data_IF_726316470592
#
_entry.id   IF_726316470592
#
_cell.length_a   1.000
_cell.length_b   1.000
_cell.length_c   1.000
_cell.angle_alpha   90.00
_cell.angle_beta   90.00
_cell.angle_gamma   90.00
#
_symmetry.space_group_name_H-M   'P 1'
#
loop_
_entity.id
_entity.type
_entity.pdbx_description
1 polymer ?
#
# COMPACT_ATOMS: atom_id res chain seq x y z
N UNK A 1 -6.31 12.77 -12.19
CA UNK A 1 -6.08 10.99 -11.99
C UNK A 1 -5.81 10.56 -13.31
N UNK A 2 -4.12 9.62 -13.54
CA UNK A 2 -4.94 8.70 -14.51
C UNK A 2 -6.13 8.08 -14.06
N UNK A 3 -7.11 7.71 -14.78
CA UNK A 3 -8.21 7.03 -14.72
C UNK A 3 -8.13 5.88 -13.65
N UNK A 4 -8.31 5.13 -12.84
CA UNK A 4 -8.42 3.91 -12.42
C UNK A 4 -8.70 2.65 -13.48
N UNK A 5 -9.41 3.04 -14.17
CA UNK A 5 -9.34 2.22 -15.39
C UNK A 5 -8.73 2.29 -16.58
N UNK A 6 -7.00 2.55 -16.29
CA UNK A 6 -6.28 2.94 -17.26
C UNK A 6 -5.23 1.71 -16.42
N UNK A 7 -5.35 1.58 -15.15
CA UNK A 7 -4.55 0.24 -14.40
C UNK A 7 -4.69 -1.31 -14.75
N UNK A 8 -3.36 -1.89 -15.39
CA UNK A 8 -3.64 -3.41 -15.75
C UNK A 8 -4.12 -4.23 -14.89
N UNK A 9 -4.84 -5.09 -14.85
CA UNK A 9 -5.39 -5.72 -13.95
C UNK A 9 -4.95 -7.05 -13.72
N UNK A 10 -4.01 -7.50 -14.93
CA UNK A 10 -3.33 -8.61 -14.44
C UNK A 10 -2.22 -8.43 -13.45
N UNK A 11 -2.26 -9.32 -12.07
CA UNK A 11 -1.59 -9.21 -11.04
C UNK A 11 -0.08 -9.39 -11.33
N UNK A 12 0.44 -9.71 -12.34
CA UNK A 12 1.83 -10.20 -12.73
C UNK A 12 2.73 -8.82 -12.89
N UNK A 13 1.98 -7.76 -13.54
CA UNK A 13 2.43 -6.66 -14.10
C UNK A 13 3.47 -5.93 -12.82
N UNK A 14 2.79 -6.31 -11.33
CA UNK A 14 2.82 -5.97 -10.07
C UNK A 14 4.14 -6.40 -9.69
N UNK A 15 4.18 -7.41 -9.66
CA UNK A 15 5.14 -8.89 -9.41
C UNK A 15 6.44 -8.66 -10.38
N UNK A 16 6.16 -8.25 -11.60
CA UNK A 16 7.24 -8.35 -12.58
C UNK A 16 8.21 -7.06 -12.08
N UNK A 17 10.04 -7.43 -11.84
CA UNK A 17 10.81 -6.38 -11.50
C UNK A 17 10.81 -5.59 -12.66
N UNK A 18 10.92 -6.19 -13.83
CA UNK A 18 10.98 -5.49 -15.00
C UNK A 18 10.04 -4.12 -15.31
N UNK A 19 8.92 -4.81 -14.52
CA UNK A 19 7.92 -3.48 -14.82
C UNK A 19 8.30 -2.52 -13.94
N UNK A 20 8.28 -0.87 -14.61
CA UNK A 20 8.28 0.49 -13.71
C UNK A 20 6.95 1.12 -13.78
N UNK A 21 6.03 1.09 -12.97
CA UNK A 21 4.63 1.65 -13.31
C UNK A 21 4.72 3.33 -12.56
N UNK A 22 4.11 4.40 -12.88
CA UNK A 22 3.85 5.56 -12.18
C UNK A 22 2.29 5.87 -11.97
N UNK A 23 1.79 5.81 -10.27
CA UNK A 23 0.82 5.73 -9.88
C UNK A 23 0.23 6.68 -9.05
N UNK A 24 -0.55 7.59 -9.37
CA UNK A 24 -1.42 8.59 -8.07
C UNK A 24 -1.26 7.88 -6.63
N UNK A 25 -0.99 8.85 -5.82
CA UNK A 25 -0.74 8.27 -4.59
C UNK A 25 -2.42 8.29 -4.04
N UNK A 26 -2.65 6.89 -3.60
CA UNK A 26 -4.06 6.21 -3.16
C UNK A 26 -4.84 7.10 -1.84
N UNK A 27 -5.04 7.99 -1.60
CA UNK A 27 -4.65 8.95 -1.26
C UNK A 27 -5.87 10.33 -1.16
N UNK A 28 -6.63 10.90 -0.74
CA UNK A 28 -7.27 12.60 -1.15
C UNK A 28 -7.06 13.61 -0.08
N UNK A 29 -6.55 13.00 1.10
CA UNK A 29 -6.19 14.34 2.40
C UNK A 29 -4.91 14.73 1.96
N UNK A 30 -4.58 16.00 2.32
CA UNK A 30 -3.43 17.18 2.16
C UNK A 30 -2.26 16.50 2.83
N UNK A 31 -1.79 15.89 3.66
CA UNK A 31 -0.88 15.01 4.30
C UNK A 31 -0.48 13.78 3.64
N UNK A 32 -0.02 14.21 2.72
CA UNK A 32 1.12 13.34 2.04
C UNK A 32 2.99 12.26 2.64
N UNK A 33 2.22 11.05 2.97
CA UNK A 33 3.90 10.38 3.54
C UNK A 33 5.17 10.73 2.84
N UNK A 34 5.57 12.19 2.56
CA UNK A 34 7.38 12.41 2.19
C UNK A 34 8.33 12.05 2.12
N UNK A 35 8.28 11.74 3.33
CA UNK A 35 9.31 10.74 4.24
C UNK A 35 9.42 9.56 3.94
N UNK A 36 8.36 8.63 3.64
CA UNK A 36 8.22 7.17 2.37
C UNK A 36 8.25 7.15 1.31
N UNK A 37 7.81 8.12 0.58
CA UNK A 37 7.28 8.11 -0.85
C UNK A 37 7.52 9.09 -1.11
N UNK A 38 8.73 9.16 -2.34
CA UNK A 38 8.84 10.42 -3.67
C UNK A 38 7.84 10.64 -4.36
N UNK A 39 6.79 11.54 -3.89
CA UNK A 39 5.64 11.99 -4.74
C UNK A 39 6.26 13.29 -5.07
N UNK A 40 5.67 13.13 -6.75
CA UNK A 40 5.57 14.12 -7.35
C UNK A 40 4.54 14.22 -8.07
N UNK A 41 3.54 15.59 -8.25
CA UNK A 41 2.97 15.66 -8.93
C UNK A 41 1.65 15.04 -8.92
N UNK A 42 1.64 14.55 -7.21
CA UNK A 42 0.78 13.70 -6.55
C UNK A 42 0.76 12.05 -7.25
N UNK A 43 2.03 11.59 -7.74
CA UNK A 43 1.81 10.05 -7.79
C UNK A 43 3.30 9.77 -7.45
N UNK A 44 3.74 8.52 -7.39
CA UNK A 44 4.68 7.51 -7.14
C UNK A 44 5.29 6.54 -8.12
N UNK A 45 6.59 6.66 -8.37
CA UNK A 45 6.94 5.15 -9.27
C UNK A 45 6.93 3.85 -8.45
N UNK A 46 6.62 2.73 -8.73
CA UNK A 46 6.51 1.39 -8.22
C UNK A 46 7.39 0.38 -9.36
N UNK A 47 8.00 -0.22 -8.94
CA UNK A 47 9.04 -1.11 -9.15
C UNK A 47 8.04 -2.52 -8.97
N UNK A 48 7.70 -3.45 -10.11
CA UNK A 48 7.06 -4.74 -9.66
C UNK A 48 8.12 -5.41 -8.32
N UNK A 49 7.76 -6.14 -7.68
CA UNK A 49 8.21 -6.93 -6.49
C UNK A 49 7.35 -8.23 -6.36
N UNK A 50 7.96 -9.53 -6.36
CA UNK A 50 7.77 -10.78 -6.37
C UNK A 50 6.94 -10.79 -4.78
N UNK A 51 7.25 -9.98 -4.02
CA UNK A 51 6.60 -10.13 -2.80
C UNK A 51 4.98 -9.12 -3.08
N UNK A 52 4.53 -8.39 -4.05
CA UNK A 52 3.16 -7.76 -4.41
C UNK A 52 2.32 -9.68 -4.50
N UNK A 53 2.25 -10.74 -5.27
CA UNK A 53 2.07 -11.72 -5.28
C UNK A 53 1.65 -12.08 -3.83
N UNK A 54 2.82 -12.72 -2.90
CA UNK A 54 2.35 -13.05 -1.67
C UNK A 54 1.40 -12.54 -0.98
N UNK A 55 1.35 -10.89 -1.01
CA UNK A 55 0.58 -10.19 -0.09
C UNK A 55 -0.53 -10.44 -0.96
N UNK A 56 -0.86 -10.46 -1.99
CA UNK A 56 -2.04 -10.31 -3.00
C UNK A 56 -3.04 -11.96 -2.50
N UNK A 57 -2.15 -12.89 -2.20
CA UNK A 57 -2.37 -14.37 -2.01
C UNK A 57 -3.04 -14.70 -0.74
N UNK A 58 -2.54 -13.45 0.00
CA UNK A 58 -3.19 -13.74 1.66
C UNK A 58 -4.38 -12.59 1.32
N UNK A 59 -4.27 -11.81 0.91
CA UNK A 59 -5.67 -10.65 0.94
C UNK A 59 -6.77 -11.47 0.11
N UNK A 60 -6.41 -12.58 -0.90
CA UNK A 60 -7.54 -13.34 -1.61
C UNK A 60 -8.59 -14.26 -0.64
N UNK A 61 -7.64 -14.77 0.57
CA UNK A 61 -7.62 -15.93 1.41
C UNK A 61 -8.50 -15.14 2.15
N UNK A 62 -9.13 -13.71 2.21
CA UNK A 62 -10.04 -12.70 3.57
C UNK A 62 -11.43 -13.51 2.67
N UNK A 63 -12.16 -14.60 3.43
CA UNK A 63 -13.53 -14.55 2.95
C UNK A 63 -14.50 -13.97 3.95
N UNK A 64 -16.00 -12.90 3.55
CA UNK A 64 -15.94 -12.20 3.35
C UNK A 64 -17.63 -13.20 4.44
N UNK A 65 -17.30 -12.90 5.80
CA UNK A 65 -18.83 -13.28 6.57
C UNK A 65 -18.41 -14.05 8.11
N UNK A 66 -16.60 -14.71 7.58
CA UNK A 66 -16.71 -15.32 8.46
C UNK A 66 -15.30 -14.75 10.17
N UNK A 67 -15.77 -13.51 9.86
CA UNK A 67 -15.52 -12.65 10.48
C UNK A 67 -14.16 -11.59 9.68
N UNK A 68 -13.12 -10.77 10.88
CA UNK A 68 -12.31 -10.07 10.31
C UNK A 68 -10.67 -10.64 10.63
N UNK A 69 -10.27 -10.81 9.41
CA UNK A 69 -8.93 -11.21 9.05
C UNK A 69 -7.55 -10.04 9.24
N UNK A 70 -6.59 -9.77 10.03
CA UNK A 70 -5.63 -9.11 10.25
C UNK A 70 -4.43 -9.39 9.30
N UNK A 71 -3.85 -8.97 8.90
CA UNK A 71 -2.53 -9.02 8.54
C UNK A 71 -1.48 -7.92 8.66
N UNK A 72 -0.63 -8.35 9.05
CA UNK A 72 0.62 -7.68 9.19
C UNK A 72 2.13 -7.63 8.62
N UNK A 73 2.59 -7.06 7.90
CA UNK A 73 3.51 -6.84 7.19
C UNK A 73 5.05 -6.18 7.55
N UNK A 74 5.83 -7.02 8.53
CA UNK A 74 6.89 -6.91 8.86
C UNK A 74 8.30 -6.99 7.76
N UNK A 75 9.49 -6.25 8.07
CA UNK A 75 10.38 -6.28 7.22
C UNK A 75 11.15 -4.94 7.38
N UNK A 76 12.65 -5.32 6.67
CA UNK A 76 13.71 -4.16 6.50
C UNK A 76 13.32 -2.56 6.61
N UNK A 77 13.91 -1.84 6.71
CA UNK A 77 13.40 -0.37 6.45
C UNK A 77 13.86 0.23 5.06
N UNK A 78 13.27 0.57 4.22
CA UNK A 78 13.43 0.74 2.93
C UNK A 78 13.20 -0.01 2.35
N UNK A 79 12.53 -1.55 2.77
CA UNK A 79 12.22 -2.26 1.73
C UNK A 79 11.05 -2.28 1.05
N UNK A 80 10.60 -0.99 0.87
CA UNK A 80 9.11 -0.54 -0.23
C UNK A 80 7.65 -1.52 -0.01
N UNK A 81 7.82 -1.68 1.61
CA UNK A 81 6.43 -2.40 1.83
C UNK A 81 5.30 -1.08 2.16
N UNK A 82 5.91 -0.22 1.84
CA UNK A 82 4.61 1.28 2.01
C UNK A 82 4.44 1.02 0.12
N UNK A 83 5.06 0.58 -0.65
CA UNK A 83 5.08 1.30 -2.02
C UNK A 83 4.39 -0.47 -2.48
N UNK A 84 4.75 -1.19 -2.35
CA UNK A 84 3.80 -2.37 -2.25
C UNK A 84 2.06 -2.14 -1.69
N UNK A 85 1.95 -2.06 -0.48
CA UNK A 85 0.81 -1.56 0.27
C UNK A 85 -0.21 -0.32 -0.50
N UNK A 86 0.58 0.30 -1.13
CA UNK A 86 0.03 1.46 -1.98
C UNK A 86 -0.65 0.85 -3.47
N UNK A 87 0.64 0.45 -4.01
CA UNK A 87 0.35 -0.62 -5.24
C UNK A 87 -0.76 -1.39 -5.07
N UNK A 88 -1.00 -2.12 -3.88
CA UNK A 88 -1.99 -2.93 -3.81
C UNK A 88 -3.52 -2.40 -3.73
N UNK A 89 -3.54 -0.87 -2.71
CA UNK A 89 -4.43 -0.04 -2.76
C UNK A 89 -5.30 -0.12 -4.53
N UNK A 90 -4.03 0.13 -5.05
CA UNK A 90 -4.87 0.47 -6.41
C UNK A 90 -5.43 -0.38 -7.25
N UNK A 91 -4.61 -1.81 -7.02
CA UNK A 91 -5.17 -2.97 -7.67
C UNK A 91 -6.72 -3.48 -7.01
N UNK A 92 -6.72 -3.22 -5.76
CA UNK A 92 -8.04 -3.51 -5.28
C UNK A 92 -9.34 -2.96 -5.66
N UNK A 93 -9.11 -1.50 -5.57
CA UNK A 93 -9.75 -0.25 -7.04
C UNK A 93 -10.23 -0.50 -7.53
N UNK A 94 -8.92 -1.05 -8.51
CA UNK A 94 -9.50 -1.36 -10.06
C UNK A 94 -10.06 -2.54 -9.78
N UNK A 95 -10.21 -3.63 -9.26
CA UNK A 95 -10.62 -4.88 -9.12
C UNK A 95 -12.32 -4.62 -7.89
N UNK A 96 -12.11 -3.56 -8.56
CA UNK A 96 -14.23 -3.14 -8.01
C UNK A 96 -14.05 -3.35 -6.30
N UNK A 97 -13.00 -3.66 -5.48
CA UNK A 97 -12.88 -3.28 -4.31
C UNK A 97 -13.09 -2.67 -3.37
N UNK A 98 -13.57 -1.96 -2.34
CA UNK A 98 -13.49 -0.91 -1.48
C UNK A 98 -12.75 -0.77 -0.53
N UNK A 99 -11.32 0.16 -0.76
CA UNK A 99 -10.59 -0.05 -0.04
C UNK A 99 -10.36 1.67 0.67
N UNK A 100 -10.06 1.58 1.98
CA UNK A 100 -9.93 2.79 3.12
C UNK A 100 -8.23 2.47 3.61
N UNK A 101 -7.44 3.11 2.70
CA UNK A 101 -6.24 3.52 2.61
C UNK A 101 -5.87 4.87 3.64
N UNK A 102 -5.03 4.03 4.99
CA UNK A 102 -4.79 5.03 5.78
C UNK A 102 -2.86 4.93 5.93
N UNK A 103 -2.48 6.07 4.84
CA UNK A 103 -1.27 5.88 4.83
C UNK A 103 -0.13 6.54 6.18
N UNK A 104 -0.41 7.54 6.51
CA UNK A 104 -0.04 7.85 7.95
C UNK A 104 -0.87 8.06 8.87
N UNK A 105 -0.47 7.21 10.47
CA UNK A 105 -1.12 7.26 11.63
C UNK A 105 -1.15 8.83 12.13
N UNK A 106 -0.12 9.27 12.80
CA UNK A 106 0.42 10.25 12.88
C UNK A 106 -1.19 11.61 12.48
N UNK A 107 -1.12 11.56 11.30
CA UNK A 107 -2.43 12.24 11.10
C UNK A 107 -3.65 12.24 11.51
N UNK A 108 -3.89 10.76 11.68
CA UNK A 108 -5.40 10.38 12.25
C UNK A 108 -5.03 10.66 13.77
N UNK A 109 -4.21 10.97 14.54
CA UNK A 109 -3.98 11.47 15.80
C UNK A 109 -4.40 13.35 16.27
N UNK A 110 -3.89 13.17 14.58
CA UNK A 110 -4.68 15.06 14.52
C UNK A 110 -5.56 15.20 14.23
N UNK A 111 -5.89 14.89 13.36
CA UNK A 111 -7.30 15.14 12.68
C UNK A 111 -8.14 14.15 12.60
N UNK A 112 -8.66 13.09 12.87
CA UNK A 112 -9.28 11.87 12.95
C UNK A 112 -10.44 11.74 11.55
N UNK A 113 -11.76 12.93 11.67
CA UNK A 113 -12.56 12.87 11.24
C UNK A 113 -12.47 13.16 9.58
N UNK A 114 -11.86 14.35 9.44
CA UNK A 114 -11.46 14.33 8.24
C UNK A 114 -10.33 13.68 7.41
N UNK A 115 -9.69 12.89 8.05
CA UNK A 115 -8.87 12.13 7.76
C UNK A 115 -9.05 10.68 7.49
N UNK A 116 -10.00 9.87 7.82
CA UNK A 116 -10.80 8.96 7.70
C UNK A 116 -11.70 9.26 6.68
N UNK A 117 -12.15 10.56 6.61
CA UNK A 117 -13.50 10.86 5.35
C UNK A 117 -12.90 10.78 3.81
N UNK A 118 -11.52 11.35 3.92
CA UNK A 118 -10.13 11.57 3.04
C UNK A 118 -10.49 10.18 2.33
N UNK A 119 -10.34 9.10 3.12
CA UNK A 119 -9.88 7.46 2.60
C UNK A 119 -11.17 7.10 2.13
N UNK A 120 -12.14 7.24 2.98
CA UNK A 120 -13.81 6.88 2.45
C UNK A 120 -13.98 7.63 0.87
N UNK A 121 -13.92 8.78 0.67
CA UNK A 121 -14.05 9.57 -0.74
C UNK A 121 -13.90 9.18 -1.68
N UNK A 122 -12.31 8.52 -1.62
CA UNK A 122 -11.43 6.98 -2.61
C UNK A 122 -11.90 6.13 -2.86
N UNK A 123 -12.42 5.37 -1.80
CA UNK A 123 -13.13 3.96 -1.44
C UNK A 123 -14.50 4.18 -1.98
N UNK A 124 -15.10 5.11 -1.92
CA UNK A 124 -16.93 5.68 -3.00
C UNK A 124 -16.14 6.59 -3.67
N UNK A 125 -15.50 7.03 -5.03
CA UNK A 125 -15.42 7.65 -5.45
C UNK A 125 -16.23 7.98 -6.63
N UNK A 126 -17.08 6.68 -6.90
CA UNK A 126 -18.25 6.41 -7.86
C UNK A 126 -19.54 6.45 -7.41
N UNK A 127 -19.77 6.73 -6.22
CA UNK A 127 -20.78 6.76 -5.13
C UNK A 127 -21.00 8.16 -4.44
N UNK A 128 -21.77 8.74 -5.06
CA UNK A 128 -22.07 10.02 -5.01
C UNK A 128 -22.71 10.08 -3.80
N UNK A 129 -24.26 9.87 -3.90
CA UNK A 129 -24.82 9.42 -2.45
C UNK A 129 -23.95 8.80 -0.81
N UNK A 130 -23.16 8.04 -1.22
CA UNK A 130 -22.29 7.31 -0.03
C UNK A 130 -20.93 8.55 0.19
N UNK A 131 -20.61 9.29 -0.66
CA UNK A 131 -20.10 10.51 -0.42
C UNK A 131 -20.83 11.59 0.10
N UNK A 132 -22.23 12.21 -0.29
CA UNK A 132 -22.81 12.80 1.05
C UNK A 132 -22.99 12.86 1.81
N UNK A 133 -23.30 11.42 2.39
CA UNK A 133 -23.21 10.48 3.48
C UNK A 133 -22.02 10.53 4.62
N UNK A 134 -21.29 10.28 3.53
CA UNK A 134 -19.92 10.49 4.50
C UNK A 134 -19.36 12.19 5.09
N UNK A 135 -19.49 12.66 3.73
CA UNK A 135 -19.61 14.37 4.05
C UNK A 135 -20.65 14.68 5.10
N UNK A 136 -21.35 14.77 5.68
CA UNK A 136 -22.29 14.55 6.92
C UNK A 136 -21.84 14.49 8.07
N UNK A 137 -20.98 13.26 8.34
CA UNK A 137 -20.54 12.99 9.14
C UNK A 137 -19.39 13.43 10.29
N UNK A 138 -20.05 14.27 11.08
CA UNK A 138 -18.86 15.12 11.71
C UNK A 138 -18.19 14.90 13.11
N UNK A 139 -18.42 13.15 13.52
CA UNK A 139 -17.90 12.54 14.70
C UNK A 139 -17.67 11.30 14.22
N UNK A 140 -16.34 10.37 14.79
CA UNK A 140 -16.33 9.26 14.33
C UNK A 140 -16.91 7.94 14.40
N UNK A 141 -18.24 8.67 15.10
CA UNK A 141 -19.17 7.14 16.03
C UNK A 141 -19.92 6.95 14.88
N UNK A 142 -19.98 8.64 13.82
CA UNK A 142 -20.90 8.91 12.58
C UNK A 142 -20.67 7.82 11.73
N UNK A 143 -19.03 7.99 11.21
CA UNK A 143 -18.58 7.25 10.40
C UNK A 143 -18.62 5.96 10.74
N UNK A 144 -18.16 5.31 11.97
CA UNK A 144 -18.51 3.95 12.34
C UNK A 144 -19.27 4.12 12.03
N UNK A 145 -21.04 4.32 12.36
CA UNK A 145 -22.41 3.99 12.30
C UNK A 145 -22.16 3.19 10.64
N UNK A 146 -21.66 4.93 9.95
CA UNK A 146 -21.87 4.79 8.19
C UNK A 146 -21.12 3.40 8.05
N UNK A 147 -20.37 2.99 8.24
CA UNK A 147 -19.56 1.71 7.87
C UNK A 147 -19.43 0.50 8.17
N UNK A 148 -20.73 0.42 9.08
CA UNK A 148 -21.67 -0.33 9.96
C UNK A 148 -22.85 -0.69 9.25
N UNK A 149 -23.58 0.49 8.78
CA UNK A 149 -24.67 -0.19 7.89
C UNK A 149 -24.24 0.01 6.12
N UNK A 150 -23.05 -0.35 5.81
CA UNK A 150 -22.63 -0.93 4.81
C UNK A 150 -22.64 -1.95 4.25
N UNK A 151 -23.53 -2.84 3.66
CA UNK A 151 -23.51 -4.55 3.68
C UNK A 151 -22.13 -4.57 3.15
N UNK A 152 -21.37 -3.73 1.81
CA UNK A 152 -20.18 -4.10 1.11
C UNK A 152 -19.16 -4.52 1.70
N UNK A 153 -18.18 -5.28 1.68
CA UNK A 153 -16.62 -5.37 2.22
C UNK A 153 -15.67 -4.36 1.99
N UNK A 154 -15.17 -3.78 3.22
CA UNK A 154 -14.49 -2.71 3.20
C UNK A 154 -12.95 -2.95 3.74
N UNK A 155 -12.33 -3.40 2.75
CA UNK A 155 -10.53 -3.52 2.91
C UNK A 155 -9.88 -2.28 3.66
N UNK A 156 -9.41 -2.39 4.92
CA UNK A 156 -8.62 -1.60 5.48
C UNK A 156 -6.91 -1.66 5.70
N UNK A 157 -6.36 -0.83 5.19
CA UNK A 157 -4.89 -0.84 5.00
C UNK A 157 -4.32 0.18 4.93
N UNK A 158 -3.40 -0.03 5.81
CA UNK A 158 -2.34 0.76 7.27
C UNK A 158 -0.59 1.08 6.84
N UNK A 159 -0.35 2.01 6.50
CA UNK A 159 1.12 1.87 5.82
C UNK A 159 2.37 2.06 7.12
N UNK A 160 1.63 2.58 7.98
CA UNK A 160 2.14 2.88 9.65
C UNK A 160 1.71 2.51 10.77
N UNK A 161 1.11 1.31 11.08
CA UNK A 161 0.65 0.81 11.92
C UNK A 161 1.29 0.22 13.25
N UNK A 162 1.16 0.92 14.32
CA UNK A 162 1.71 0.77 15.57
C UNK A 162 0.65 -0.35 16.34
N UNK A 163 1.26 -0.30 18.31
CA UNK A 163 -0.07 -0.99 18.59
C UNK A 163 -0.77 0.49 18.97
N UNK A 164 -0.44 1.92 19.09
CA UNK A 164 -1.87 2.43 19.09
C UNK A 164 -2.79 3.03 17.72
N UNK A 165 -2.14 2.59 16.86
CA UNK A 165 -2.56 2.24 15.46
C UNK A 165 -4.12 1.38 15.27
N UNK A 166 -3.66 0.11 16.28
CA UNK A 166 -4.79 -0.82 16.12
C UNK A 166 -5.86 -0.58 17.51
N UNK A 167 -5.68 0.38 17.82
CA UNK A 167 -7.20 1.48 18.75
C UNK A 167 -7.82 2.21 18.35
N UNK A 168 -7.21 2.63 17.20
CA UNK A 168 -8.47 3.36 16.35
C UNK A 168 -8.94 3.09 15.30
N UNK A 169 -8.67 1.71 14.47
CA UNK A 169 -8.80 0.97 13.80
C UNK A 169 -9.76 -0.22 14.39
N UNK A 170 -10.07 -0.25 16.10
CA UNK A 170 -10.84 -0.68 16.68
C UNK A 170 -12.44 -0.06 16.24
N UNK A 171 -12.59 1.47 15.70
CA UNK A 171 -13.74 1.92 15.53
C UNK A 171 -14.76 1.32 13.83
N UNK A 172 -13.34 0.65 13.36
CA UNK A 172 -13.82 0.04 11.91
C UNK A 172 -13.84 -1.88 12.25
N UNK A 173 -13.55 -2.62 13.42
CA UNK A 173 -13.55 -3.40 13.64
C UNK A 173 -15.13 -4.06 14.35
N UNK A 174 -16.08 -4.73 13.42
CA UNK A 174 -16.62 -5.90 13.82
C UNK A 174 -15.84 -7.26 13.87
N UNK A 175 -15.82 -7.80 15.26
CA UNK A 175 -15.41 -8.79 15.45
C UNK A 175 -14.30 -9.70 14.78
N UNK A 176 -12.99 -9.70 15.55
CA UNK A 176 -11.80 -10.35 15.19
C UNK A 176 -11.61 -11.36 15.50
N UNK A 177 -11.70 -12.80 14.96
CA UNK A 177 -11.32 -14.04 14.89
C UNK A 177 -9.91 -14.65 14.53
N UNK A 178 -9.32 -14.15 13.86
CA UNK A 178 -7.71 -14.47 13.05
C UNK A 178 -6.83 -13.42 12.86
N UNK A 179 -5.24 -13.85 13.37
CA UNK A 179 -4.36 -12.79 12.43
C UNK A 179 -2.85 -13.35 11.80
N UNK A 180 -2.78 -13.28 10.89
CA UNK A 180 -1.84 -13.02 9.87
C UNK A 180 -0.44 -12.75 9.70
N UNK A 181 0.90 -13.04 9.99
CA UNK A 181 1.64 -12.30 9.91
C UNK A 181 2.81 -12.87 8.28
N UNK A 182 3.08 -11.50 7.59
CA UNK A 182 3.84 -11.66 6.23
C UNK A 182 5.18 -11.13 6.63
N UNK A 183 6.24 -11.70 6.74
CA UNK A 183 7.58 -11.40 6.65
C UNK A 183 8.25 -10.99 5.57
N UNK A 184 8.47 -9.50 5.06
CA UNK A 184 9.32 -9.49 3.82
C UNK A 184 10.40 -8.99 4.20
N UNK A 185 11.51 -9.69 4.79
CA UNK A 185 12.93 -9.64 5.36
C UNK A 185 13.93 -9.79 4.08
N UNK A 186 15.04 -9.52 3.98
CA UNK A 186 15.95 -9.08 2.47
C UNK A 186 15.77 -7.91 2.32
N UNK A 187 16.91 -7.21 1.13
CA UNK A 187 16.48 -5.92 -0.30
C UNK A 187 15.83 -6.48 -1.29
N UNK A 188 15.67 -5.82 -2.24
CA UNK A 188 15.60 -6.34 -4.00
C UNK A 188 16.41 -7.89 -3.95
N UNK A 189 16.16 -8.60 -4.20
CA UNK A 189 16.50 -10.23 -4.78
C UNK A 189 17.67 -9.38 -5.73
N UNK A 190 18.29 -10.49 -6.61
CA UNK A 190 19.39 -10.31 -7.73
C UNK A 190 18.56 -9.53 -8.99
N UNK A 191 17.86 -10.14 -9.08
CA UNK A 191 17.18 -9.44 -10.25
C UNK A 191 16.31 -8.07 -10.08
N UNK A 192 15.68 -8.12 -9.01
CA UNK A 192 14.85 -7.14 -8.65
C UNK A 192 16.45 -5.69 -8.66
N UNK A 193 17.28 -6.21 -7.99
CA UNK A 193 18.23 -5.31 -7.96
C UNK A 193 18.98 -4.97 -9.04
N UNK A 194 18.89 -5.48 -9.75
CA UNK A 194 19.60 -5.27 -11.15
C UNK A 194 18.90 -4.36 -11.58
N UNK A 195 17.42 -4.46 -12.07
CA UNK A 195 16.75 -3.71 -12.30
C UNK A 195 16.21 -2.53 -11.51
N UNK A 196 16.80 -2.58 -10.53
CA UNK A 196 16.68 -0.78 -9.85
C UNK A 196 17.81 0.18 -10.44
N UNK A 197 19.12 -1.01 -10.64
CA UNK A 197 20.27 0.02 -11.04
C UNK A 197 20.18 0.01 -12.13
N UNK A 198 19.35 -0.41 -13.22
CA UNK A 198 19.02 -0.19 -14.57
C UNK A 198 18.62 1.26 -14.66
N UNK A 199 17.30 0.98 -13.92
CA UNK A 199 16.25 2.36 -13.80
C UNK A 199 16.49 3.11 -12.96
N UNK A 200 17.87 3.75 -12.33
CA UNK A 200 18.06 4.53 -11.84
C UNK A 200 19.85 5.02 -11.82
N UNK A 201 20.14 3.93 -12.87
CA UNK A 201 21.54 4.79 -13.34
C UNK A 201 21.30 6.09 -13.78
N UNK A 202 20.61 6.43 -14.62
CA UNK A 202 20.77 7.90 -14.73
C UNK A 202 20.41 9.04 -13.36
N UNK A 203 20.23 8.62 -12.44
CA UNK A 203 20.27 9.19 -11.30
C UNK A 203 21.39 9.56 -10.32
N UNK A 204 22.47 8.64 -10.21
CA UNK A 204 23.44 8.19 -9.83
C UNK A 204 24.52 9.67 -10.37
N UNK A 205 24.87 10.99 -9.20
CA UNK A 205 25.78 11.24 -9.39
C UNK A 205 27.16 10.90 -9.21
N UNK A 206 27.34 10.05 -8.29
CA UNK A 206 28.61 9.53 -7.24
C UNK A 206 29.04 8.05 -7.25
N UNK A 207 29.05 7.47 -8.39
CA UNK A 207 29.44 5.83 -8.23
C UNK A 207 31.13 6.21 -9.53
N UNK A 208 31.77 6.20 -9.84
CA UNK A 208 33.04 6.10 -10.62
C UNK A 208 32.21 4.66 -11.56
N UNK A 209 33.35 4.16 -12.54
CA UNK A 209 33.28 3.14 -13.02
C UNK A 209 33.82 1.84 -12.30
N UNK A 210 34.56 1.95 -11.47
CA UNK A 210 35.71 0.88 -10.73
C UNK A 210 34.35 0.33 -9.35
N UNK A 211 33.77 1.23 -8.82
CA UNK A 211 32.92 0.70 -8.28
C UNK A 211 31.52 0.06 -8.68
N UNK A 212 31.22 -0.06 -10.03
CA UNK A 212 30.17 -0.79 -10.25
C UNK A 212 30.80 -1.75 -11.05
N UNK A 213 32.36 -1.81 -11.76
CA UNK A 213 32.63 -3.27 -11.31
C UNK A 213 32.90 -4.15 -10.40
N UNK A 214 32.90 -3.37 -9.24
CA UNK A 214 32.79 -4.08 -7.39
C UNK A 214 31.45 -5.34 -7.43
N UNK A 215 30.41 -4.48 -7.72
CA UNK A 215 28.72 -4.69 -8.20
C UNK A 215 28.83 -5.81 -9.09
N UNK A 216 29.46 -6.12 -9.98
CA UNK A 216 29.74 -7.07 -11.25
C UNK A 216 29.87 -8.37 -10.20
N UNK A 217 29.85 -8.60 -9.22
CA UNK A 217 30.08 -9.95 -8.39
C UNK A 217 29.48 -11.17 -9.32
N UNK A 218 30.35 -12.20 -9.79
CA UNK A 218 29.69 -13.27 -10.69
C UNK A 218 29.11 -14.07 -9.45
N UNK A 219 27.79 -15.02 -10.25
CA UNK A 219 27.22 -15.71 -9.06
C UNK A 219 27.90 -16.81 -8.46
N UNK A 220 28.96 -17.03 -8.90
CA UNK A 220 30.05 -17.87 -8.42
C UNK A 220 30.96 -17.77 -7.34
N UNK A 221 30.79 -16.44 -6.59
CA UNK A 221 31.42 -16.85 -5.07
C UNK A 221 30.96 -16.32 -4.47
N UNK A 222 30.07 -17.04 -3.86
CA UNK A 222 29.40 -17.32 -2.69
C UNK A 222 29.28 -18.63 -2.05
N UNK A 223 30.26 -19.31 -2.44
CA UNK A 223 30.85 -20.58 -1.80
C UNK A 223 32.01 -20.80 -1.37
N UNK A 224 32.22 -20.00 -0.59
CA UNK A 224 33.38 -20.43 0.98
C UNK A 224 33.00 -19.24 1.75
N UNK A 225 32.50 -19.43 3.07
CA UNK A 225 32.73 -18.80 4.04
C UNK A 225 31.62 -19.10 5.06
#
# INVERSE_FOLDING_TARGET
MKSIMELPENPEVYSNSKTLISLSFPFLGNDEPVERFSIKDGKFWYIGRKAFDDVLKIIKEFVFGDGYMKCFIYGTIGYGKSHILATIVWFLLRTGKRVVYLPDFHELAIDPVDYVKSALYLAYENNNYKINKIYTCKTLNEIEKFCKEESEPLYIVSSSANNRSVLCLKFLKVKQTNEKRIELYGGFDKDEMSQWWIKNDSKSPLMNDKQKEKLNISPDEIHSF
#
